data_IF_735666959795
#
_entry.id   IF_735666959795
#
_cell.length_a   1.000
_cell.length_b   1.000
_cell.length_c   1.000
_cell.angle_alpha   90.00
_cell.angle_beta   90.00
_cell.angle_gamma   90.00
#
_symmetry.space_group_name_H-M   'P 1'
#
loop_
_entity.id
_entity.type
_entity.pdbx_description
1 polymer ?
#
# COMPACT_ATOMS: atom_id res chain seq x y z
N UNK A 1 12.30 2.76 31.85
CA UNK A 1 11.54 4.30 31.72
C UNK A 1 11.38 5.01 30.06
N UNK A 2 10.47 5.71 30.18
CA UNK A 2 9.98 6.35 28.72
C UNK A 2 11.17 7.54 28.41
N UNK A 3 11.46 7.33 27.52
CA UNK A 3 12.53 8.65 27.13
C UNK A 3 12.84 8.98 25.59
N UNK A 4 12.64 9.91 25.57
CA UNK A 4 12.38 10.42 23.46
C UNK A 4 13.69 10.39 23.15
N UNK A 5 13.91 10.47 21.98
CA UNK A 5 14.83 10.45 20.75
C UNK A 5 14.75 11.13 19.71
N UNK A 6 15.27 11.88 18.91
CA UNK A 6 15.35 12.58 18.27
C UNK A 6 15.63 12.46 16.72
N UNK A 7 15.32 12.03 15.21
CA UNK A 7 16.30 11.97 13.92
C UNK A 7 15.34 12.10 12.67
N UNK A 8 15.97 11.95 11.72
CA UNK A 8 14.87 12.14 10.26
C UNK A 8 14.24 11.15 10.44
N UNK A 9 12.99 11.32 9.89
CA UNK A 9 11.82 10.81 9.25
C UNK A 9 12.39 8.73 9.04
N UNK A 10 13.49 8.95 8.03
CA UNK A 10 13.75 7.83 7.17
C UNK A 10 14.74 7.02 8.73
N UNK A 11 15.65 7.43 9.38
CA UNK A 11 16.19 6.98 10.36
C UNK A 11 15.42 6.33 11.94
N UNK A 12 14.59 7.27 11.50
CA UNK A 12 13.27 6.65 12.73
C UNK A 12 12.79 5.72 12.23
N UNK A 13 12.47 5.15 11.12
CA UNK A 13 11.96 4.20 10.60
C UNK A 13 12.85 2.74 10.29
N UNK A 14 13.82 2.99 10.08
CA UNK A 14 14.87 2.59 10.14
C UNK A 14 15.45 2.01 11.35
N UNK A 15 15.27 2.69 12.33
CA UNK A 15 15.45 2.18 13.65
C UNK A 15 14.29 1.53 14.13
N UNK A 16 13.06 1.70 13.94
CA UNK A 16 12.18 0.81 14.17
C UNK A 16 11.97 -0.25 13.69
N UNK A 17 12.51 -0.52 12.63
CA UNK A 17 12.94 -1.96 11.78
C UNK A 17 14.00 -2.45 12.33
N UNK A 18 15.39 -1.88 12.28
CA UNK A 18 16.48 -2.70 12.46
C UNK A 18 16.82 -2.33 13.61
N UNK A 19 16.78 -1.82 15.10
CA UNK A 19 17.44 -1.58 16.10
C UNK A 19 18.30 -0.16 16.06
N UNK A 20 18.49 -0.02 16.98
CA UNK A 20 19.90 1.17 16.96
C UNK A 20 21.11 0.79 16.51
N UNK A 21 21.56 1.20 15.54
CA UNK A 21 22.96 1.17 15.26
C UNK A 21 23.87 1.90 15.65
N UNK A 22 24.33 1.71 17.02
CA UNK A 22 25.06 2.20 18.34
C UNK A 22 26.69 2.40 17.76
N UNK A 23 26.97 1.69 16.95
CA UNK A 23 28.27 1.41 15.90
C UNK A 23 28.18 2.68 14.92
N UNK A 24 27.65 3.47 14.57
CA UNK A 24 27.50 4.68 14.22
C UNK A 24 27.17 5.91 15.05
N UNK A 25 27.29 5.61 15.76
CA UNK A 25 26.75 6.76 17.00
C UNK A 25 28.50 7.84 16.80
N UNK A 26 27.85 9.23 16.58
CA UNK A 26 28.70 10.50 16.45
C UNK A 26 29.11 10.56 15.03
N UNK A 27 28.68 10.29 14.53
CA UNK A 27 29.06 10.54 12.80
C UNK A 27 28.04 11.45 12.48
N UNK A 28 27.30 12.02 12.82
CA UNK A 28 26.46 13.46 12.48
C UNK A 28 26.46 14.69 13.54
N UNK A 29 26.18 14.22 14.77
CA UNK A 29 26.77 15.26 15.79
C UNK A 29 27.84 15.10 16.97
N UNK A 30 28.31 16.38 17.64
CA UNK A 30 29.20 16.08 18.71
C UNK A 30 28.51 15.22 19.29
N UNK A 31 29.26 14.48 20.40
CA UNK A 31 28.91 13.28 21.37
C UNK A 31 29.75 13.55 23.04
N UNK A 32 28.80 14.52 23.86
CA UNK A 32 28.96 15.58 24.84
C UNK A 32 29.67 14.18 25.77
N UNK A 33 28.72 13.39 25.79
CA UNK A 33 29.39 11.93 26.52
C UNK A 33 29.43 10.57 26.25
N UNK A 34 30.41 11.14 24.88
CA UNK A 34 30.77 9.52 24.11
C UNK A 34 29.92 9.10 23.11
N UNK A 35 30.38 8.03 22.28
CA UNK A 35 29.59 7.61 21.04
C UNK A 35 28.76 6.37 21.74
N UNK A 36 27.23 7.23 21.68
CA UNK A 36 25.65 6.34 22.21
C UNK A 36 24.70 6.69 21.30
N UNK A 37 23.66 6.16 21.96
CA UNK A 37 22.16 6.68 21.53
C UNK A 37 21.87 7.80 22.35
N UNK A 38 21.78 9.11 22.05
CA UNK A 38 21.08 10.08 23.38
C UNK A 38 19.53 9.93 23.14
N UNK A 39 19.23 10.35 24.80
CA UNK A 39 17.83 10.23 24.51
C UNK A 39 17.33 11.51 26.08
N UNK A 40 16.30 12.02 25.71
CA UNK A 40 16.01 12.91 26.75
C UNK A 40 14.11 12.50 27.07
N UNK A 41 14.07 12.91 28.62
CA UNK A 41 13.10 13.40 28.91
C UNK A 41 11.65 14.09 28.47
N UNK A 42 12.31 15.54 27.71
CA UNK A 42 11.76 16.55 27.05
C UNK A 42 11.98 16.30 25.92
N UNK A 43 11.00 16.42 24.90
CA UNK A 43 10.33 16.17 23.30
C UNK A 43 11.16 17.33 22.92
N UNK A 44 11.35 18.43 23.25
CA UNK A 44 11.75 19.76 23.04
C UNK A 44 13.65 19.53 23.15
N UNK A 45 13.67 18.57 24.03
CA UNK A 45 15.67 18.59 24.21
C UNK A 45 15.75 17.45 22.33
N UNK A 46 14.87 16.36 22.53
CA UNK A 46 15.20 15.74 21.42
C UNK A 46 14.89 16.20 19.99
N UNK A 47 13.79 17.01 20.02
CA UNK A 47 13.38 17.64 18.97
C UNK A 47 14.85 18.76 18.25
N UNK A 48 15.50 18.69 19.20
CA UNK A 48 17.09 19.38 19.08
C UNK A 48 18.12 18.70 18.07
N UNK A 49 17.91 17.14 17.96
CA UNK A 49 18.19 16.04 16.94
C UNK A 49 17.55 15.80 15.64
N UNK A 50 16.12 16.23 16.20
CA UNK A 50 15.26 15.84 14.48
C UNK A 50 15.58 16.65 13.44
N UNK A 51 15.49 16.40 12.38
CA UNK A 51 15.66 16.95 11.32
C UNK A 51 14.43 16.84 10.18
N UNK A 52 14.61 17.47 9.01
CA UNK A 52 13.67 17.56 7.80
C UNK A 52 14.26 16.84 6.76
N UNK A 53 13.60 16.64 6.01
CA UNK A 53 14.15 16.27 4.35
C UNK A 53 13.78 17.25 3.34
N UNK A 54 14.40 18.71 3.26
CA UNK A 54 14.52 19.62 2.07
C UNK A 54 14.09 19.39 1.06
N UNK A 55 13.07 19.53 0.23
CA UNK A 55 12.86 18.93 -1.14
C UNK A 55 12.81 17.73 -1.47
N UNK A 56 12.59 16.59 -0.34
CA UNK A 56 12.78 15.33 -0.14
C UNK A 56 10.55 15.18 -0.05
N UNK A 57 10.13 13.89 0.05
CA UNK A 57 9.31 13.43 0.26
C UNK A 57 8.73 14.04 1.82
N UNK A 58 9.74 14.05 2.85
CA UNK A 58 9.20 14.79 4.74
C UNK A 58 9.88 16.07 4.40
N UNK A 59 9.69 16.86 3.32
CA UNK A 59 9.75 18.04 3.38
C UNK A 59 8.73 18.64 4.59
N UNK A 60 9.41 19.52 5.68
CA UNK A 60 8.50 20.13 6.99
C UNK A 60 8.21 18.76 7.65
N UNK A 61 8.64 17.70 7.39
CA UNK A 61 8.44 16.61 8.11
C UNK A 61 9.43 16.03 9.13
N UNK A 62 9.35 16.05 10.48
CA UNK A 62 10.34 15.79 11.46
C UNK A 62 10.02 14.60 12.17
N UNK A 63 11.50 13.38 13.19
CA UNK A 63 10.42 12.16 14.11
C UNK A 63 11.30 12.40 15.70
N UNK A 64 9.91 11.75 16.17
CA UNK A 64 10.61 11.64 17.08
C UNK A 64 10.32 10.04 17.68
N UNK A 65 11.32 9.22 18.48
CA UNK A 65 10.94 8.08 18.90
C UNK A 65 10.95 7.89 20.33
N UNK A 66 9.35 7.63 20.81
CA UNK A 66 9.48 7.42 21.83
C UNK A 66 9.61 5.96 22.64
N UNK A 67 10.63 5.52 23.16
CA UNK A 67 11.33 4.72 23.35
C UNK A 67 11.26 4.16 25.12
N UNK A 68 11.06 3.07 25.45
CA UNK A 68 11.45 2.40 26.66
C UNK A 68 12.79 1.99 26.71
N UNK A 69 13.30 2.27 28.10
CA UNK A 69 14.54 2.61 27.89
C UNK A 69 15.49 1.88 29.63
N UNK A 70 16.16 0.87 29.59
CA UNK A 70 16.78 0.40 30.55
C UNK A 70 18.22 0.98 31.29
N UNK A 71 18.22 1.96 31.56
CA UNK A 71 19.68 2.61 32.44
C UNK A 71 20.64 1.77 32.74
N UNK A 72 20.06 0.91 33.75
CA UNK A 72 21.01 0.05 34.47
C UNK A 72 21.38 1.04 35.83
N UNK A 73 22.78 0.76 35.82
CA UNK A 73 23.76 1.52 36.36
C UNK A 73 24.31 2.99 36.42
N UNK A 74 23.78 4.01 36.38
CA UNK A 74 24.58 5.09 35.15
C UNK A 74 25.30 6.09 36.36
N UNK A 75 26.44 6.66 35.18
CA UNK A 75 27.43 7.19 35.49
C UNK A 75 26.94 8.73 35.51
N UNK A 76 26.72 9.26 36.69
CA UNK A 76 26.28 10.71 36.84
C UNK A 76 27.55 11.90 36.33
N UNK A 77 27.11 12.26 35.22
CA UNK A 77 27.85 14.19 35.20
C UNK A 77 27.34 14.87 35.49
N UNK A 78 27.90 16.26 35.47
CA UNK A 78 27.41 17.40 35.89
C UNK A 78 27.89 18.33 34.68
N UNK A 79 28.67 17.76 34.35
CA UNK A 79 30.02 18.38 33.18
C UNK A 79 30.35 17.80 31.49
N UNK A 80 30.20 18.51 30.69
CA UNK A 80 30.92 17.41 29.29
C UNK A 80 31.84 16.68 29.85
N UNK A 81 31.85 15.41 29.35
CA UNK A 81 32.80 14.20 29.28
C UNK A 81 32.62 13.64 28.71
N UNK A 82 33.16 13.39 27.02
CA UNK A 82 33.78 12.63 25.81
C UNK A 82 34.32 11.38 26.60
N UNK A 83 34.69 10.83 27.33
CA UNK A 83 35.23 9.80 27.97
C UNK A 83 34.16 9.05 28.63
N UNK A 84 32.48 9.78 28.97
CA UNK A 84 31.94 8.81 29.80
C UNK A 84 31.51 7.57 29.54
N UNK A 85 31.58 7.05 28.02
CA UNK A 85 31.32 5.76 27.37
C UNK A 85 32.12 5.00 27.93
N UNK A 86 33.71 5.44 28.58
CA UNK A 86 34.62 4.40 28.76
C UNK A 86 34.32 4.30 29.90
N UNK A 87 33.56 4.86 30.82
CA UNK A 87 33.36 4.14 32.33
C UNK A 87 32.25 2.90 32.09
N UNK A 88 31.25 3.05 31.12
CA UNK A 88 30.32 1.91 30.26
C UNK A 88 31.22 0.85 29.99
N UNK A 89 31.86 1.03 29.48
CA UNK A 89 32.84 -0.21 28.22
C UNK A 89 34.10 -0.42 29.50
N UNK A 90 34.13 -0.05 30.56
CA UNK A 90 35.05 -0.57 31.44
C UNK A 90 33.83 -1.52 32.39
N UNK A 91 32.78 -1.60 32.26
CA UNK A 91 31.52 -2.26 33.05
C UNK A 91 31.59 -1.92 34.00
N UNK A 92 32.12 -0.81 34.69
CA UNK A 92 31.66 0.51 36.49
C UNK A 92 30.10 0.70 35.92
N UNK A 93 29.69 0.83 34.80
CA UNK A 93 28.01 1.43 34.78
C UNK A 93 27.86 0.98 33.35
N UNK A 94 26.27 1.21 33.11
CA UNK A 94 25.61 0.68 31.71
C UNK A 94 25.40 1.99 31.30
N UNK A 95 24.67 3.23 31.66
CA UNK A 95 24.91 4.22 30.67
C UNK A 95 25.01 5.55 31.82
N UNK A 96 25.02 6.88 30.63
CA UNK A 96 25.68 8.00 31.26
C UNK A 96 23.95 8.58 31.35
N UNK A 97 24.41 9.51 32.37
CA UNK A 97 23.22 11.06 32.80
C UNK A 97 23.83 12.03 32.76
N UNK A 98 24.08 12.74 31.62
CA UNK A 98 24.52 14.47 32.13
C UNK A 98 23.89 15.26 32.10
N UNK A 99 23.65 15.60 33.48
CA UNK A 99 22.61 16.69 34.10
C UNK A 99 23.40 17.58 34.33
N UNK A 100 23.06 18.63 32.80
CA UNK A 100 23.40 19.95 32.35
C UNK A 100 22.01 21.30 33.25
N UNK A 101 20.95 20.71 33.38
CA UNK A 101 20.05 21.70 33.80
C UNK A 101 20.75 22.03 35.28
N UNK A 102 21.44 21.58 35.82
CA UNK A 102 22.08 22.30 37.38
C UNK A 102 23.44 23.21 36.88
N UNK A 103 23.68 22.91 35.96
CA UNK A 103 24.85 23.19 35.72
C UNK A 103 25.04 24.40 34.15
N UNK A 104 24.07 24.15 33.55
CA UNK A 104 23.79 25.46 32.75
C UNK A 104 22.22 25.72 31.95
N UNK A 105 21.61 25.50 32.82
CA UNK A 105 19.92 25.58 32.73
C UNK A 105 19.53 25.15 31.10
N UNK A 106 20.23 23.75 30.85
CA UNK A 106 19.60 23.04 29.75
C UNK A 106 18.65 21.92 30.08
N UNK A 107 18.82 20.74 29.47
CA UNK A 107 17.81 19.39 29.72
C UNK A 107 19.08 18.83 30.24
N UNK A 108 18.32 17.41 30.92
CA UNK A 108 19.29 16.17 31.20
C UNK A 108 19.32 15.32 29.58
N UNK A 109 20.12 14.77 29.58
CA UNK A 109 20.67 13.78 28.45
C UNK A 109 21.02 12.62 28.97
N UNK A 110 20.47 11.46 28.43
CA UNK A 110 20.66 9.74 28.77
C UNK A 110 21.15 9.53 27.65
N UNK A 111 22.49 8.42 27.66
CA UNK A 111 23.05 8.09 27.02
C UNK A 111 23.56 6.81 27.00
N UNK A 112 23.06 5.86 25.88
CA UNK A 112 23.27 4.42 26.10
C UNK A 112 24.14 4.33 24.93
N UNK A 113 24.87 3.19 25.56
CA UNK A 113 26.14 2.49 24.41
C UNK A 113 25.56 0.61 24.50
N UNK A 114 24.49 0.73 24.86
CA UNK A 114 23.93 -1.02 24.15
C UNK A 114 22.37 -1.42 23.36
N UNK A 115 21.94 -0.95 22.20
CA UNK A 115 20.99 -1.22 21.53
C UNK A 115 19.96 -1.90 22.50
N UNK A 116 20.41 -3.47 23.19
CA UNK A 116 19.64 -4.06 23.34
C UNK A 116 18.67 -3.53 25.13
N UNK A 117 19.44 -2.39 25.68
CA UNK A 117 18.84 -1.60 26.47
C UNK A 117 17.83 -0.44 26.06
N UNK A 118 17.64 -0.34 24.57
CA UNK A 118 16.33 0.29 23.78
C UNK A 118 15.89 -0.15 23.27
N UNK A 119 13.99 -0.17 23.43
CA UNK A 119 13.04 -0.44 22.88
C UNK A 119 11.98 0.68 22.16
N UNK A 120 12.16 0.93 20.66
CA UNK A 120 12.00 2.30 20.11
C UNK A 120 10.50 1.33 20.30
N UNK A 121 9.04 2.26 21.23
CA UNK A 121 7.97 1.70 21.05
C UNK A 121 6.94 2.34 19.95
N UNK A 122 7.23 3.75 20.16
CA UNK A 122 6.48 4.49 18.96
C UNK A 122 7.79 5.43 17.77
N UNK A 123 6.76 5.71 16.81
CA UNK A 123 7.41 6.64 15.79
C UNK A 123 6.77 7.60 15.73
N UNK A 124 6.82 8.79 16.44
CA UNK A 124 6.17 9.92 16.07
C UNK A 124 6.68 11.01 15.28
N UNK A 125 5.68 11.21 14.53
CA UNK A 125 6.09 12.20 12.88
C UNK A 125 5.33 13.42 13.56
N UNK A 126 5.43 14.61 12.86
CA UNK A 126 4.76 15.85 13.11
C UNK A 126 5.61 17.05 12.41
N UNK A 127 5.05 18.28 12.33
CA UNK A 127 5.42 19.31 11.55
C UNK A 127 5.26 20.39 12.60
N UNK A 128 6.69 21.24 12.73
CA UNK A 128 6.85 22.52 13.63
C UNK A 128 5.75 23.52 13.31
N UNK A 129 4.90 23.95 14.23
CA UNK A 129 4.29 25.03 13.99
C UNK A 129 4.64 26.15 15.35
N UNK A 130 5.02 27.34 14.90
CA UNK A 130 5.57 28.22 15.75
C UNK A 130 4.28 29.51 15.93
N UNK A 131 4.15 30.39 16.69
CA UNK A 131 3.64 31.21 17.05
C UNK A 131 3.30 31.94 16.12
N UNK A 132 4.44 32.44 15.18
CA UNK A 132 4.79 33.63 14.33
C UNK A 132 3.96 33.29 13.17
N UNK A 133 3.27 31.60 12.96
CA UNK A 133 3.08 30.89 11.63
C UNK A 133 1.40 31.44 11.12
N UNK A 134 1.31 31.81 10.00
CA UNK A 134 0.11 32.35 9.59
C UNK A 134 -1.31 30.95 9.66
N UNK A 135 -2.19 31.18 10.36
CA UNK A 135 -2.92 30.17 10.42
C UNK A 135 -3.65 29.86 8.74
N UNK A 136 -2.88 30.40 7.85
CA UNK A 136 -3.19 29.32 6.77
C UNK A 136 -2.37 28.52 6.52
N UNK A 137 -1.05 28.55 7.24
CA UNK A 137 -0.01 27.34 6.99
C UNK A 137 -0.44 26.40 7.99
N UNK A 138 -0.80 26.75 9.33
CA UNK A 138 -1.18 25.66 9.81
C UNK A 138 -2.80 24.91 9.40
N UNK A 139 -3.33 25.69 8.78
CA UNK A 139 -4.55 24.52 7.95
C UNK A 139 -4.18 24.28 6.85
N UNK A 140 -3.07 24.42 6.19
CA UNK A 140 -2.47 23.52 5.03
C UNK A 140 -1.85 22.41 5.68
N UNK A 141 -0.95 22.00 6.87
CA UNK A 141 -0.54 21.42 7.57
C UNK A 141 -1.72 20.24 7.91
N UNK A 142 -2.67 20.63 8.45
CA UNK A 142 -3.40 19.63 9.04
C UNK A 142 -4.49 19.26 8.54
N UNK A 143 -5.09 19.64 7.08
CA UNK A 143 -5.68 19.39 6.03
C UNK A 143 -5.51 18.05 5.44
N UNK A 144 -4.72 17.52 5.31
CA UNK A 144 -4.78 16.10 4.64
C UNK A 144 -4.32 15.26 5.58
N UNK A 145 -4.41 14.01 5.32
CA UNK A 145 -4.31 12.80 6.31
C UNK A 145 -2.78 12.48 5.88
N UNK A 146 -1.97 12.42 6.30
CA UNK A 146 -0.32 11.90 6.58
C UNK A 146 -0.12 10.77 6.06
N UNK A 147 0.12 10.64 4.94
CA UNK A 147 0.76 9.37 4.23
C UNK A 147 2.48 9.24 4.46
N UNK A 148 2.74 7.79 4.64
CA UNK A 148 3.99 7.94 4.95
C UNK A 148 4.29 6.80 3.01
N UNK A 149 5.80 7.77 2.71
CA UNK A 149 6.18 7.41 1.57
C UNK A 149 6.06 5.52 0.76
N UNK A 150 6.33 5.22 1.78
CA UNK A 150 6.31 3.49 1.65
C UNK A 150 5.87 3.02 2.73
N UNK A 151 4.77 1.85 2.22
CA UNK A 151 3.92 1.32 3.77
C UNK A 151 4.85 0.70 4.51
N UNK A 152 4.38 1.19 5.70
CA UNK A 152 5.37 0.82 7.07
C UNK A 152 5.33 -0.63 7.40
N UNK A 153 4.95 -1.57 7.34
CA UNK A 153 4.81 -3.11 7.00
C UNK A 153 5.97 -3.43 5.99
N UNK A 154 6.07 -2.42 5.11
CA UNK A 154 7.38 -3.44 3.90
C UNK A 154 9.20 -3.22 4.69
N UNK A 155 9.37 -4.25 4.40
CA UNK A 155 10.40 -4.34 5.37
C UNK A 155 11.97 -3.07 4.67
N UNK A 156 11.57 -2.43 3.69
CA UNK A 156 12.53 -1.56 3.10
C UNK A 156 12.01 0.11 3.35
N UNK A 157 11.28 -0.06 4.43
CA UNK A 157 9.99 1.36 4.43
C UNK A 157 10.92 2.40 4.78
N UNK A 158 11.66 2.52 5.30
CA UNK A 158 12.99 3.55 5.91
C UNK A 158 13.59 4.17 4.56
N UNK A 159 13.80 3.68 3.57
CA UNK A 159 14.71 4.05 2.01
C UNK A 159 14.40 4.95 1.54
N UNK A 160 14.94 6.06 0.72
CA UNK A 160 14.45 6.72 -0.19
C UNK A 160 14.27 6.03 -1.77
N UNK A 161 12.93 5.84 -1.88
CA UNK A 161 12.83 4.85 -3.40
C UNK A 161 13.47 5.69 -4.32
N UNK A 162 13.29 6.48 -4.40
CA UNK A 162 13.68 7.65 -5.70
C UNK A 162 15.20 7.57 -5.48
N UNK A 163 16.39 7.43 -4.44
CA UNK A 163 17.53 7.39 -4.71
C UNK A 163 18.22 5.94 -4.86
N UNK A 164 17.41 5.20 -3.87
CA UNK A 164 17.76 3.53 -3.33
C UNK A 164 16.50 2.37 -3.65
N UNK A 165 15.84 2.64 -5.13
CA UNK A 165 14.74 1.80 -5.64
C UNK A 165 15.35 0.33 -5.14
N UNK A 166 14.43 -0.73 -5.18
CA UNK A 166 14.60 -1.89 -4.55
C UNK A 166 12.83 -2.59 -4.93
N UNK A 167 13.31 -3.89 -5.53
CA UNK A 167 12.23 -4.64 -5.79
C UNK A 167 12.72 -6.28 -5.07
N UNK A 168 11.80 -6.48 -4.16
CA UNK A 168 11.64 -7.73 -2.65
C UNK A 168 10.52 -8.19 -2.81
N UNK A 169 10.24 -9.70 -2.65
CA UNK A 169 9.34 -10.05 -2.45
C UNK A 169 9.55 -11.10 -1.21
N UNK A 170 8.73 -10.82 -0.33
CA UNK A 170 8.44 -11.89 1.42
C UNK A 170 7.79 -12.70 1.33
N UNK A 171 8.04 -13.88 1.50
CA UNK A 171 7.14 -15.02 2.22
C UNK A 171 6.44 -13.94 3.64
N UNK A 172 5.03 -13.86 3.47
CA UNK A 172 4.08 -13.28 4.51
C UNK A 172 4.07 -14.59 5.89
N UNK A 173 3.83 -13.67 6.87
CA UNK A 173 3.73 -14.76 8.34
C UNK A 173 2.91 -14.85 8.31
N UNK A 174 2.46 -16.43 9.51
CA UNK A 174 1.67 -17.51 9.25
C UNK A 174 0.73 -16.52 9.69
N UNK A 175 0.39 -15.27 10.13
CA UNK A 175 -0.84 -14.60 10.66
C UNK A 175 -1.53 -14.44 9.32
N UNK A 176 -0.69 -13.30 8.10
CA UNK A 176 -0.82 -13.10 7.36
C UNK A 176 -1.82 -14.06 6.55
N UNK A 177 -1.00 -15.03 6.38
CA UNK A 177 -1.57 -16.37 5.98
C UNK A 177 -3.02 -16.03 6.41
N UNK A 178 -3.24 -16.72 7.30
CA UNK A 178 -4.66 -16.97 8.25
C UNK A 178 -5.84 -15.47 7.11
N UNK A 179 -5.47 -13.90 7.44
CA UNK A 179 -5.99 -13.26 7.34
C UNK A 179 -6.15 -13.40 5.46
N UNK A 180 -5.66 -13.49 4.96
CA UNK A 180 -5.61 -13.85 3.94
C UNK A 180 -6.30 -14.77 2.95
N UNK A 181 -6.46 -15.82 4.08
CA UNK A 181 -7.32 -17.15 3.80
C UNK A 181 -8.84 -16.95 3.85
N UNK A 182 -8.93 -16.22 4.61
CA UNK A 182 -10.17 -15.53 5.03
C UNK A 182 -11.09 -14.76 4.31
N UNK A 183 -10.58 -13.97 3.68
CA UNK A 183 -10.47 -13.32 2.59
C UNK A 183 -10.61 -13.88 1.47
N UNK A 184 -10.02 -14.55 0.96
CA UNK A 184 -9.93 -15.24 -0.20
C UNK A 184 -11.23 -16.21 -0.03
N UNK A 185 -12.15 -16.72 1.23
CA UNK A 185 -13.09 -17.63 1.33
C UNK A 185 -14.12 -16.89 1.19
N UNK A 186 -14.33 -15.32 1.66
CA UNK A 186 -15.30 -14.66 1.62
C UNK A 186 -15.68 -13.89 0.20
N UNK A 187 -14.59 -14.01 -0.47
CA UNK A 187 -14.59 -13.38 -2.07
C UNK A 187 -14.50 -14.81 -3.11
N UNK A 188 -14.89 -16.00 -2.52
CA UNK A 188 -15.14 -16.97 -3.09
C UNK A 188 -16.49 -17.85 -3.15
N UNK A 189 -17.15 -17.91 -4.54
CA UNK A 189 -18.69 -17.57 -4.17
C UNK A 189 -18.81 -19.71 -4.81
N UNK A 190 -17.85 -20.43 -4.74
CA UNK A 190 -17.70 -21.29 -5.68
C UNK A 190 -19.08 -22.71 -4.80
N UNK A 191 -20.10 -22.84 -4.88
CA UNK A 191 -20.80 -23.76 -5.07
C UNK A 191 -20.57 -25.17 -4.16
N UNK A 192 -19.42 -25.58 -4.63
CA UNK A 192 -19.17 -26.92 -4.17
C UNK A 192 -17.73 -26.90 -3.94
N UNK A 193 -16.73 -25.93 -4.18
CA UNK A 193 -15.64 -26.01 -4.32
C UNK A 193 -14.91 -25.46 -2.79
N UNK A 194 -13.55 -25.75 -2.76
CA UNK A 194 -12.80 -24.69 -1.38
C UNK A 194 -11.39 -24.21 -2.21
N UNK A 195 -11.29 -23.18 -1.45
CA UNK A 195 -9.74 -22.51 -1.58
C UNK A 195 -9.18 -22.47 -0.36
N UNK A 196 -7.53 -22.97 -0.92
CA UNK A 196 -6.66 -23.14 0.68
C UNK A 196 -5.33 -21.78 -0.22
N UNK A 197 -4.92 -21.15 0.43
CA UNK A 197 -3.45 -20.49 0.21
C UNK A 197 -2.83 -21.54 1.01
N UNK A 198 -1.80 -21.93 -0.08
CA UNK A 198 -0.60 -22.89 -0.10
C UNK A 198 0.33 -22.04 0.19
N UNK A 199 0.77 -20.88 -0.62
CA UNK A 199 1.97 -20.07 -0.67
C UNK A 199 1.48 -18.47 -0.54
N UNK A 200 1.71 -17.73 0.35
CA UNK A 200 1.67 -16.14 -0.40
C UNK A 200 3.18 -15.46 -0.31
N UNK A 201 3.35 -14.58 -0.91
CA UNK A 201 4.02 -13.60 -1.29
C UNK A 201 3.79 -11.91 -0.68
N UNK A 202 4.48 -10.88 -0.28
CA UNK A 202 3.85 -9.64 -0.52
C UNK A 202 5.36 -9.22 -1.62
N UNK A 203 4.76 -8.47 -2.30
CA UNK A 203 5.66 -7.81 -3.39
C UNK A 203 5.75 -6.41 -2.98
N UNK A 204 7.31 -6.33 -2.73
CA UNK A 204 7.76 -4.67 -2.64
C UNK A 204 8.57 -4.23 -3.37
N UNK A 205 8.09 -3.35 -4.56
CA UNK A 205 8.77 -2.84 -5.45
C UNK A 205 8.72 -1.27 -5.67
N UNK A 206 9.45 -0.30 -5.40
CA UNK A 206 9.44 0.88 -4.73
C UNK A 206 9.21 1.79 -6.08
N UNK A 207 9.64 1.58 -7.38
CA UNK A 207 9.75 1.67 -8.34
C UNK A 207 8.15 1.80 -9.29
N UNK A 208 7.30 0.91 -9.08
CA UNK A 208 5.88 0.84 -9.40
C UNK A 208 5.33 1.36 -8.53
N UNK A 209 5.46 1.22 -7.02
CA UNK A 209 5.06 2.23 -6.26
C UNK A 209 5.07 3.75 -6.24
N UNK A 210 5.85 4.06 -6.49
CA UNK A 210 6.47 5.37 -6.76
C UNK A 210 5.07 5.92 -7.81
N UNK A 211 5.30 5.11 -9.26
CA UNK A 211 4.14 5.36 -10.19
C UNK A 211 2.25 5.21 -9.67
N UNK A 212 2.43 4.47 -8.31
CA UNK A 212 1.27 4.24 -7.98
C UNK A 212 0.82 5.35 -7.17
N UNK A 213 1.56 5.72 -6.55
CA UNK A 213 1.23 6.60 -5.22
C UNK A 213 1.39 8.61 -5.89
N UNK A 214 1.95 8.38 -7.36
CA UNK A 214 1.94 9.80 -7.96
C UNK A 214 0.05 9.94 -8.36
N UNK A 215 0.36 8.78 -9.40
CA UNK A 215 -1.50 8.56 -9.77
C UNK A 215 -2.60 8.80 -8.54
N UNK A 216 -2.04 8.43 -7.15
CA UNK A 216 -2.80 8.78 -6.43
C UNK A 216 -3.07 10.30 -6.07
N UNK A 217 -1.87 10.73 -5.80
CA UNK A 217 -1.60 12.35 -5.78
C UNK A 217 -2.42 12.46 -6.29
N UNK A 218 -2.22 12.79 -7.79
CA UNK A 218 -3.22 12.95 -9.06
C UNK A 218 -4.83 12.80 -8.85
N UNK A 219 -5.28 12.06 -8.75
CA UNK A 219 -6.90 11.40 -8.12
C UNK A 219 -7.14 12.49 -6.87
N UNK A 220 -6.55 12.93 -6.05
CA UNK A 220 -6.62 13.36 -4.92
C UNK A 220 -6.69 14.72 -5.41
N UNK A 221 -6.39 15.63 -6.27
CA UNK A 221 -5.94 16.83 -6.74
C UNK A 221 -7.41 16.94 -7.39
N UNK A 222 -7.86 16.00 -8.50
CA UNK A 222 -9.03 15.56 -9.41
C UNK A 222 -10.13 15.93 -8.06
N UNK A 223 -9.67 14.96 -7.10
CA UNK A 223 -11.53 14.63 -6.12
C UNK A 223 -11.69 16.40 -5.82
N UNK A 224 -10.21 16.71 -4.86
CA UNK A 224 -10.50 17.61 -4.49
C UNK A 224 -11.10 19.17 -5.65
N UNK A 225 -10.95 19.38 -6.76
CA UNK A 225 -10.90 20.24 -7.34
C UNK A 225 -12.43 20.24 -8.15
N UNK A 226 -13.02 18.99 -8.04
CA UNK A 226 -14.82 18.69 -8.24
C UNK A 226 -15.58 18.73 -7.24
N UNK A 227 -14.51 18.77 -5.71
CA UNK A 227 -15.71 18.93 -4.27
C UNK A 227 -16.15 20.20 -4.43
N UNK A 228 -15.22 21.14 -4.98
CA UNK A 228 -15.69 22.59 -5.07
C UNK A 228 -17.36 22.37 -5.93
N UNK A 229 -17.94 22.04 -6.41
CA UNK A 229 -18.84 22.11 -7.86
C UNK A 229 -19.66 20.89 -6.90
N UNK A 230 -19.00 20.09 -6.21
CA UNK A 230 -20.21 18.41 -5.67
C UNK A 230 -19.75 17.94 -4.51
N UNK A 231 -20.13 19.01 -3.24
CA UNK A 231 -19.55 19.27 -2.09
C UNK A 231 -19.77 17.70 -1.50
N UNK A 232 -20.95 16.90 -2.04
CA UNK A 232 -21.37 15.54 -1.04
C UNK A 232 -20.69 14.05 -1.41
N UNK A 233 -20.45 14.24 -2.83
CA UNK A 233 -19.43 12.87 -2.57
C UNK A 233 -19.06 12.67 -5.13
N UNK A 234 -17.43 13.53 -4.86
CA UNK A 234 -17.29 13.76 -6.81
C UNK A 234 -17.37 12.42 -7.26
N UNK A 235 -16.57 11.08 -6.84
CA UNK A 235 -16.51 10.04 -7.25
C UNK A 235 -17.95 9.30 -6.58
N UNK A 236 -18.35 8.09 -7.47
CA UNK A 236 -19.73 7.71 -7.53
C UNK A 236 -18.87 6.64 -7.34
N UNK A 237 -19.14 5.44 -5.88
CA UNK A 237 -18.96 4.26 -5.57
C UNK A 237 -19.17 2.93 -6.58
N UNK A 238 -19.06 1.67 -6.30
CA UNK A 238 -19.50 0.53 -7.31
C UNK A 238 -21.07 0.25 -6.30
N UNK A 239 -21.07 0.83 -5.48
CA UNK A 239 -22.64 0.25 -4.66
C UNK A 239 -23.31 1.66 -5.23
N UNK A 240 -23.40 2.96 -5.60
CA UNK A 240 -24.53 3.51 -5.80
C UNK A 240 -24.67 4.04 -7.34
N UNK A 241 -23.32 2.76 -7.67
CA UNK A 241 -23.53 2.71 -9.63
C UNK A 241 -24.44 1.04 -9.69
N UNK A 242 -24.58 0.62 -9.18
CA UNK A 242 -25.13 -0.83 -8.91
C UNK A 242 -26.67 -1.32 -8.24
N UNK A 243 -27.44 -0.30 -8.79
CA UNK A 243 -28.68 -0.76 -8.50
C UNK A 243 -29.66 -1.68 -7.83
N UNK A 244 -29.18 -3.11 -8.72
CA UNK A 244 -29.63 -4.21 -8.72
C UNK A 244 -29.45 -4.54 -7.69
N UNK A 245 -27.94 -5.03 -7.49
CA UNK A 245 -27.52 -5.83 -6.26
C UNK A 245 -27.01 -4.91 -4.98
N UNK A 246 -26.74 -3.54 -5.13
CA UNK A 246 -26.76 -2.73 -3.96
C UNK A 246 -25.70 -3.04 -2.93
N UNK A 247 -24.77 -4.06 -3.23
CA UNK A 247 -23.71 -4.15 -2.20
C UNK A 247 -22.05 -4.07 -2.92
N UNK A 248 -21.32 -3.27 -1.43
CA UNK A 248 -20.23 -3.02 -1.19
C UNK A 248 -19.44 -4.60 -1.63
N UNK A 249 -18.23 -3.44 -2.13
CA UNK A 249 -17.32 -4.47 -2.67
C UNK A 249 -16.52 -5.52 -2.18
N UNK A 250 -17.35 -6.94 -2.71
CA UNK A 250 -16.59 -8.31 -1.50
C UNK A 250 -15.42 -8.06 -0.76
N UNK A 251 -13.96 -7.56 -0.75
CA UNK A 251 -13.10 -7.45 -0.70
C UNK A 251 -12.98 -6.06 0.41
N UNK A 252 -13.68 -5.00 0.12
CA UNK A 252 -13.76 -3.93 1.07
C UNK A 252 -14.75 -4.21 2.09
N UNK A 253 -15.96 -5.32 2.10
CA UNK A 253 -17.16 -5.70 2.87
C UNK A 253 -16.26 -6.47 4.19
N UNK A 254 -15.90 -7.60 3.19
CA UNK A 254 -14.78 -8.54 4.40
C UNK A 254 -14.14 -7.54 5.38
N UNK A 255 -13.00 -6.93 4.88
CA UNK A 255 -12.04 -5.79 5.51
C UNK A 255 -12.98 -4.68 7.02
N UNK A 256 -14.10 -4.15 6.22
CA UNK A 256 -14.18 -3.38 6.97
C UNK A 256 -15.67 -4.05 8.45
N UNK A 257 -15.86 -5.19 7.75
CA UNK A 257 -16.37 -5.81 9.19
C UNK A 257 -15.28 -6.27 10.27
N UNK A 258 -14.18 -6.50 10.01
CA UNK A 258 -13.24 -6.49 10.65
C UNK A 258 -12.41 -5.07 11.74
N UNK A 259 -12.51 -5.48 13.17
CA UNK A 259 -11.82 -4.48 14.38
C UNK A 259 -10.95 -4.44 14.36
N UNK A 260 -10.05 -4.88 13.32
CA UNK A 260 -8.09 -4.93 13.59
C UNK A 260 -7.55 -3.76 12.23
N UNK A 261 -6.97 -2.66 13.49
CA UNK A 261 -6.77 -1.52 12.67
C UNK A 261 -5.31 -1.33 12.50
N UNK A 262 -4.30 -2.68 12.55
CA UNK A 262 -2.70 -2.64 12.83
C UNK A 262 -2.63 -4.19 11.18
N UNK A 263 -3.08 -4.29 10.59
CA UNK A 263 -3.01 -5.42 9.96
C UNK A 263 -2.16 -4.97 8.18
N UNK A 264 -1.41 -5.41 7.79
CA UNK A 264 -0.58 -5.34 6.28
C UNK A 264 -2.01 -5.09 5.04
N UNK A 265 -2.61 -5.91 5.38
CA UNK A 265 -4.24 -5.94 5.03
C UNK A 265 -5.15 -5.51 5.60
N UNK A 266 -5.93 -3.96 5.51
CA UNK A 266 -6.49 -3.29 6.22
C UNK A 266 -7.02 -2.31 5.51
N UNK A 267 -8.27 -1.87 5.56
CA UNK A 267 -8.99 -0.81 5.57
C UNK A 267 -8.59 0.55 5.68
N UNK A 268 -7.90 1.05 6.45
CA UNK A 268 -6.60 1.95 7.23
C UNK A 268 -6.05 1.93 6.12
N UNK A 269 -5.78 1.43 5.27
CA UNK A 269 -4.28 1.42 4.58
C UNK A 269 -4.83 2.04 2.75
N UNK A 270 -6.31 1.85 3.22
CA UNK A 270 -7.10 2.23 1.90
C UNK A 270 -7.73 4.09 1.83
N UNK A 271 -8.04 4.80 0.70
CA UNK A 271 -8.13 5.53 0.68
C UNK A 271 -9.90 5.67 -0.13
N UNK A 272 -10.50 5.41 0.91
CA UNK A 272 -12.14 4.89 0.26
C UNK A 272 -12.31 5.88 -0.73
N UNK A 273 -12.24 7.48 -0.62
CA UNK A 273 -12.94 8.36 -1.38
C UNK A 273 -12.24 8.83 -2.99
N UNK A 274 -10.97 7.72 -2.99
CA UNK A 274 -10.52 7.56 -4.24
C UNK A 274 -11.06 6.67 -5.25
N UNK A 275 -12.40 5.34 -4.53
CA UNK A 275 -12.11 3.84 -5.15
C UNK A 275 -11.15 3.34 -4.72
N UNK A 276 -10.40 3.54 -3.90
CA UNK A 276 -9.04 2.52 -3.60
C UNK A 276 -9.57 1.31 -2.71
N UNK A 277 -9.27 0.32 -4.18
CA UNK A 277 -9.87 -1.40 -3.36
C UNK A 277 -8.75 -2.21 -3.58
N UNK A 278 -8.76 -3.29 -3.14
CA UNK A 278 -7.97 -4.44 -3.43
C UNK A 278 -8.89 -5.54 -3.60
N UNK A 279 -8.28 -5.83 -5.06
CA UNK A 279 -9.24 -6.76 -6.34
C UNK A 279 -8.16 -7.82 -6.92
N UNK A 280 -8.80 -8.45 -6.69
CA UNK A 280 -8.08 -9.92 -7.22
C UNK A 280 -7.81 -9.80 -9.10
N UNK A 281 -6.69 -10.75 -9.60
CA UNK A 281 -6.60 -10.52 -10.92
C UNK A 281 -5.63 -12.26 -10.83
N UNK A 282 -6.47 -13.13 -11.91
CA UNK A 282 -6.10 -14.27 -12.26
C UNK A 282 -5.33 -14.27 -13.35
N UNK A 283 -3.93 -14.63 -13.69
CA UNK A 283 -2.83 -15.35 -14.75
C UNK A 283 -1.98 -16.42 -14.27
N UNK A 284 -1.10 -16.75 -15.63
CA UNK A 284 -0.63 -17.96 -15.31
C UNK A 284 0.76 -17.11 -13.59
N UNK A 285 1.11 -18.59 -13.55
CA UNK A 285 2.68 -18.04 -12.95
C UNK A 285 3.22 -17.15 -12.89
N UNK A 286 4.28 -17.43 -14.61
CA UNK A 286 5.04 -16.65 -15.29
C UNK A 286 4.53 -15.20 -14.94
N UNK A 287 3.50 -15.02 -15.68
CA UNK A 287 3.12 -13.41 -16.10
C UNK A 287 2.71 -12.81 -14.25
N UNK A 288 2.08 -13.75 -13.08
CA UNK A 288 2.35 -13.18 -12.37
C UNK A 288 3.97 -12.82 -11.61
N UNK A 289 4.97 -13.06 -11.74
CA UNK A 289 5.88 -13.19 -11.14
C UNK A 289 6.57 -11.83 -12.06
N UNK A 290 6.20 -11.55 -13.66
CA UNK A 290 6.68 -11.03 -14.50
C UNK A 290 5.69 -9.26 -14.00
N UNK A 291 4.82 -9.54 -13.56
CA UNK A 291 3.73 -8.43 -13.08
C UNK A 291 4.72 -7.49 -11.61
N UNK A 292 4.92 -8.46 -10.98
CA UNK A 292 5.47 -8.10 -9.78
C UNK A 292 7.01 -7.57 -10.06
N UNK A 293 7.39 -8.06 -10.99
CA UNK A 293 8.83 -7.77 -11.25
C UNK A 293 8.75 -6.56 -12.26
N UNK A 294 7.84 -6.36 -13.54
CA UNK A 294 8.42 -5.54 -14.18
C UNK A 294 7.27 -4.63 -14.64
N UNK A 295 5.80 -4.61 -13.78
CA UNK A 295 4.61 -3.95 -13.34
C UNK A 295 3.67 -4.19 -14.70
N UNK A 296 2.00 -4.19 -14.82
CA UNK A 296 1.15 -4.69 -15.18
C UNK A 296 1.68 -4.33 -17.19
N UNK A 297 1.75 -4.90 -18.15
CA UNK A 297 1.78 -4.72 -19.87
C UNK A 297 0.26 -4.61 -20.18
N UNK A 298 -0.32 -2.97 -20.06
CA UNK A 298 -1.32 -2.81 -20.91
C UNK A 298 -0.78 -2.46 -22.21
N UNK A 299 -1.54 -3.48 -23.33
CA UNK A 299 -0.97 -3.01 -24.67
C UNK A 299 -2.07 -2.01 -25.37
N UNK A 300 -0.79 -0.88 -25.96
CA UNK A 300 -1.13 0.36 -26.19
C UNK A 300 -1.44 0.29 -27.86
N UNK A 301 -2.29 1.31 -28.66
CA UNK A 301 -2.54 1.33 -30.27
C UNK A 301 -2.53 -0.07 -30.77
N UNK A 302 -1.19 -0.16 -31.68
CA UNK A 302 -1.48 -1.16 -32.64
C UNK A 302 -0.75 -2.50 -32.10
N UNK A 303 -0.45 -2.46 -30.65
CA UNK A 303 -0.29 -3.73 -29.97
C UNK A 303 -1.33 -4.19 -29.65
N UNK A 304 -2.58 -3.72 -29.33
CA UNK A 304 -4.25 -4.41 -29.04
C UNK A 304 -3.99 -5.57 -30.17
N UNK A 305 -4.07 -6.49 -30.14
CA UNK A 305 -4.17 -8.27 -30.78
C UNK A 305 -5.42 -8.77 -30.89
N UNK A 306 -6.79 -8.56 -29.86
CA UNK A 306 -8.04 -8.67 -30.05
C UNK A 306 -8.63 -7.61 -29.14
N UNK A 307 -10.15 -7.15 -29.23
CA UNK A 307 -10.96 -6.57 -28.78
C UNK A 307 -11.21 -7.15 -27.73
N UNK A 308 -10.31 -6.92 -26.23
CA UNK A 308 -11.15 -7.28 -24.90
C UNK A 308 -12.49 -6.94 -24.68
N UNK A 309 -13.22 -7.19 -23.81
CA UNK A 309 -14.67 -7.07 -23.72
C UNK A 309 -15.08 -6.01 -23.09
N UNK A 310 -14.37 -5.59 -22.18
CA UNK A 310 -14.49 -3.74 -22.01
C UNK A 310 -13.72 -2.67 -22.35
N UNK A 311 -13.15 -3.26 -23.45
CA UNK A 311 -11.78 -2.15 -23.82
C UNK A 311 -10.67 -3.06 -23.04
N UNK A 312 -9.73 -1.72 -23.34
CA UNK A 312 -8.26 -2.20 -23.02
C UNK A 312 -7.86 -1.66 -21.82
N UNK A 313 -7.03 -2.93 -20.71
CA UNK A 313 -6.69 -2.29 -19.45
C UNK A 313 -6.31 -3.77 -18.81
N UNK A 314 -5.49 -3.47 -17.42
CA UNK A 314 -5.77 -4.26 -16.68
C UNK A 314 -7.24 -5.01 -16.10
N UNK A 315 -7.68 -6.29 -16.17
CA UNK A 315 -8.84 -6.65 -15.66
C UNK A 315 -8.75 -7.09 -14.37
N UNK A 316 -9.73 -6.38 -13.05
CA UNK A 316 -9.46 -7.23 -12.07
C UNK A 316 -11.13 -7.06 -11.71
N UNK A 317 -11.46 -8.07 -10.21
CA UNK A 317 -12.46 -8.73 -10.19
C UNK A 317 -12.68 -8.36 -8.54
N UNK A 318 -13.76 -8.29 -7.93
CA UNK A 318 -13.68 -8.23 -6.18
C UNK A 318 -14.00 -9.65 -5.56
N UNK A 319 -14.55 -10.77 -6.95
CA UNK A 319 -14.80 -12.08 -7.23
C UNK A 319 -13.92 -12.64 -7.28
N UNK A 320 -13.03 -13.64 -6.32
CA UNK A 320 -12.06 -14.74 -6.58
C UNK A 320 -12.14 -15.94 -7.74
N UNK A 321 -13.38 -16.26 -7.64
CA UNK A 321 -14.02 -17.06 -8.33
C UNK A 321 -13.94 -16.87 -10.06
N UNK A 322 -14.46 -15.74 -10.62
CA UNK A 322 -14.02 -15.10 -11.91
C UNK A 322 -12.58 -14.72 -11.57
N UNK A 323 -11.94 -14.34 -11.32
CA UNK A 323 -10.37 -14.18 -11.57
C UNK A 323 -9.58 -15.54 -11.60
N UNK A 324 -10.09 -16.64 -10.88
CA UNK A 324 -9.61 -17.91 -10.75
C UNK A 324 -9.95 -18.60 -12.47
N UNK A 325 -10.70 -18.09 -13.29
CA UNK A 325 -11.03 -18.63 -14.43
C UNK A 325 -10.05 -17.97 -15.51
N UNK A 326 -8.95 -17.21 -15.34
CA UNK A 326 -8.05 -16.71 -16.08
C UNK A 326 -6.87 -17.57 -15.08
N UNK A 327 -6.57 -18.06 -14.50
CA UNK A 327 -5.50 -18.39 -13.16
C UNK A 327 -5.11 -19.97 -14.05
N UNK A 328 -4.34 -19.90 -14.87
CA UNK A 328 -3.67 -21.21 -15.17
C UNK A 328 -3.11 -22.02 -14.14
N UNK A 329 -3.52 -23.51 -13.95
CA UNK A 329 -3.28 -24.44 -13.60
C UNK A 329 -1.30 -24.93 -13.66
N UNK A 330 -1.45 -24.91 -12.43
CA UNK A 330 0.75 -25.12 -12.46
C UNK A 330 0.64 -26.84 -12.22
N UNK A 331 1.95 -26.63 -12.65
CA UNK A 331 2.02 -28.51 -12.75
C UNK A 331 2.11 -29.60 -11.52
N UNK A 332 1.65 -28.26 -10.50
CA UNK A 332 0.90 -29.03 -8.98
C UNK A 332 -0.51 -29.40 -9.30
N UNK A 333 -0.99 -28.53 -9.90
CA UNK A 333 -2.51 -28.39 -10.27
C UNK A 333 -3.19 -27.04 -9.13
N UNK A 334 -2.01 -26.32 -8.42
CA UNK A 334 -2.05 -25.39 -7.95
C UNK A 334 -2.40 -23.88 -8.80
N UNK A 335 -3.48 -22.82 -8.70
CA UNK A 335 -3.23 -21.81 -9.27
C UNK A 335 -3.04 -20.56 -8.65
N UNK A 336 -2.69 -19.65 -9.49
CA UNK A 336 -1.96 -18.53 -8.87
C UNK A 336 -2.99 -17.51 -9.39
N UNK A 337 -3.08 -16.13 -8.29
CA UNK A 337 -3.43 -14.95 -8.11
C UNK A 337 -3.04 -13.84 -7.69
N UNK A 338 -2.98 -12.70 -8.17
CA UNK A 338 -2.77 -11.87 -7.49
C UNK A 338 -3.64 -11.04 -6.77
N UNK A 339 -3.54 -10.14 -5.61
CA UNK A 339 -4.43 -9.63 -4.95
C UNK A 339 -4.01 -8.15 -5.07
N UNK A 340 -5.01 -7.00 -5.50
CA UNK A 340 -3.83 -5.97 -6.20
C UNK A 340 -4.34 -4.99 -5.48
N UNK A 341 -3.77 -3.89 -5.03
CA UNK A 341 -4.22 -2.61 -4.82
C UNK A 341 -4.85 -1.44 -6.36
N UNK A 342 -5.72 -0.96 -6.17
CA UNK A 342 -6.44 -0.46 -7.31
C UNK A 342 -7.20 0.59 -6.97
N UNK A 343 -6.59 1.47 -7.90
CA UNK A 343 -7.24 3.49 -7.78
C UNK A 343 -8.23 3.07 -8.80
N UNK A 344 -9.21 2.77 -8.47
CA UNK A 344 -10.35 3.12 -9.97
C UNK A 344 -10.98 4.43 -9.51
N UNK A 345 -10.66 5.30 -8.70
CA UNK A 345 -11.43 6.99 -9.05
C UNK A 345 -12.91 6.83 -10.08
N UNK A 346 -13.57 7.67 -10.37
CA UNK A 346 -14.91 7.72 -10.90
C UNK A 346 -14.79 6.60 -12.02
N UNK A 347 -15.68 5.79 -12.36
CA UNK A 347 -16.37 4.91 -12.41
C UNK A 347 -16.97 5.28 -14.16
N UNK A 348 -16.83 4.90 -15.13
CA UNK A 348 -17.85 4.47 -16.51
C UNK A 348 -18.27 2.89 -16.02
N UNK A 349 -20.21 2.92 -15.93
CA UNK A 349 -20.34 2.05 -15.33
C UNK A 349 -20.93 1.36 -16.61
N UNK A 350 -21.32 0.20 -16.81
CA UNK A 350 -21.50 -0.89 -18.06
C UNK A 350 -22.77 -2.03 -17.43
N UNK A 351 -23.65 -2.24 -17.79
CA UNK A 351 -24.23 -3.47 -17.34
C UNK A 351 -24.28 -4.84 -18.59
N UNK A 352 -23.77 -3.90 -20.00
CA UNK A 352 -23.70 -4.59 -21.10
C UNK A 352 -22.63 -5.83 -21.02
N UNK A 353 -23.32 -7.29 -21.94
CA UNK A 353 -22.61 -8.30 -21.33
C UNK A 353 -21.53 -8.19 -22.08
N UNK A 354 -21.17 -7.68 -23.39
CA UNK A 354 -19.86 -6.94 -23.81
C UNK A 354 -19.82 -5.15 -24.66
N UNK A 355 -19.20 -4.52 -24.34
CA UNK A 355 -18.91 -3.25 -24.62
C UNK A 355 -17.65 -2.66 -25.02
N UNK A 356 -17.14 -3.08 -26.18
CA UNK A 356 -15.37 -3.21 -26.44
C UNK A 356 -15.53 -1.51 -26.93
N UNK A 357 -16.08 -0.84 -26.84
CA UNK A 357 -16.16 0.56 -26.75
C UNK A 357 -16.03 1.18 -25.67
N UNK A 358 -15.74 0.52 -24.29
CA UNK A 358 -16.17 1.31 -22.85
C UNK A 358 -14.82 2.13 -22.57
N UNK A 359 -13.80 1.86 -23.53
CA UNK A 359 -12.50 2.09 -22.58
C UNK A 359 -12.73 3.99 -23.48
N UNK A 360 -12.96 3.76 -24.68
CA UNK A 360 -13.44 5.24 -25.51
C UNK A 360 -14.72 6.43 -24.48
N UNK A 361 -15.57 5.32 -24.15
CA UNK A 361 -16.52 6.17 -23.67
C UNK A 361 -16.45 6.33 -22.64
N UNK A 362 -15.66 5.78 -21.33
CA UNK A 362 -14.81 5.70 -20.25
C UNK A 362 -14.20 7.65 -21.06
N UNK A 363 -13.24 7.39 -21.79
CA UNK A 363 -12.70 8.90 -22.13
C UNK A 363 -13.36 9.75 -22.39
N UNK A 364 -14.74 10.04 -23.20
CA UNK A 364 -15.23 10.52 -23.51
C UNK A 364 -15.90 11.49 -22.30
N UNK A 365 -16.44 10.78 -21.66
CA UNK A 365 -16.68 11.62 -20.10
C UNK A 365 -15.91 11.30 -18.66
N UNK A 366 -14.47 11.83 -19.51
CA UNK A 366 -13.08 11.99 -18.33
C UNK A 366 -13.50 11.16 -16.80
N UNK A 367 -13.59 9.67 -17.09
CA UNK A 367 -13.60 8.92 -15.89
C UNK A 367 -12.60 8.14 -15.91
N UNK A 368 -11.98 7.67 -14.90
CA UNK A 368 -10.93 7.13 -14.58
C UNK A 368 -10.78 5.50 -14.79
N UNK A 369 -11.96 5.06 -15.04
CA UNK A 369 -12.18 3.33 -14.83
C UNK A 369 -13.43 2.73 -15.30
N UNK A 370 -13.42 1.58 -16.10
CA UNK A 370 -14.77 0.78 -16.16
C UNK A 370 -15.06 0.15 -15.62
N UNK A 371 -16.84 0.19 -14.91
CA UNK A 371 -17.33 -0.84 -13.72
C UNK A 371 -17.98 -1.81 -14.69
N UNK A 372 -17.44 -3.01 -14.82
CA UNK A 372 -18.79 -3.75 -15.79
C UNK A 372 -19.51 -4.70 -14.58
N UNK A 373 -20.71 -4.62 -15.03
CA UNK A 373 -21.34 -5.72 -14.15
C UNK A 373 -22.34 -6.28 -14.96
N UNK A 374 -21.74 -7.13 -15.81
CA UNK A 374 -22.70 -8.45 -17.20
C UNK A 374 -24.42 -8.45 -16.59
N UNK A 375 -24.97 -7.94 -17.43
CA UNK A 375 -26.30 -8.56 -17.30
C UNK A 375 -26.64 -8.12 -15.77
N UNK A 376 -26.28 -7.16 -15.35
CA UNK A 376 -26.92 -6.91 -13.94
C UNK A 376 -26.24 -8.51 -12.83
N UNK A 377 -26.12 -9.20 -13.27
CA UNK A 377 -26.19 -10.52 -12.71
C UNK A 377 -24.61 -11.45 -12.49
N UNK A 378 -23.80 -10.27 -13.04
CA UNK A 378 -22.28 -11.36 -13.27
C UNK A 378 -21.15 -10.76 -11.81
N UNK A 379 -19.92 -11.35 -11.58
CA UNK A 379 -19.63 -10.62 -10.86
C UNK A 379 -18.94 -9.16 -11.36
N UNK A 380 -18.49 -8.25 -10.82
CA UNK A 380 -18.17 -6.83 -11.33
C UNK A 380 -17.04 -7.61 -11.32
N UNK A 381 -16.99 -6.60 -12.67
CA UNK A 381 -15.02 -6.65 -12.96
C UNK A 381 -14.56 -4.89 -13.69
N UNK A 382 -13.58 -4.47 -12.65
CA UNK A 382 -12.72 -3.56 -12.94
C UNK A 382 -11.57 -3.27 -13.85
N UNK A 383 -11.82 -2.13 -14.83
CA UNK A 383 -10.88 -2.46 -16.12
C UNK A 383 -10.09 -0.94 -15.57
N UNK A 384 -8.99 -1.72 -15.42
CA UNK A 384 -7.86 0.18 -14.89
C UNK A 384 -7.14 0.12 -16.59
N UNK A 385 -6.95 1.20 -16.79
CA UNK A 385 -6.19 1.58 -18.36
C UNK A 385 -4.64 1.66 -18.07
N UNK A 386 -4.43 2.02 -16.93
CA UNK A 386 -2.96 2.25 -16.63
C UNK A 386 -2.33 1.47 -15.66
N UNK A 387 -1.50 0.81 -16.08
CA UNK A 387 -0.53 0.39 -14.69
C UNK A 387 -0.58 1.45 -13.48
N UNK A 388 -0.28 1.92 -13.43
CA UNK A 388 0.18 3.14 -12.29
C UNK A 388 -1.03 3.18 -11.53
N UNK A 389 -2.38 2.49 -11.79
CA UNK A 389 -3.51 2.26 -11.34
C UNK A 389 -3.36 1.30 -10.53
N UNK A 390 -2.31 0.32 -10.38
CA UNK A 390 -2.85 -0.78 -9.81
C UNK A 390 -1.34 -1.28 -9.17
N UNK A 391 -1.21 -1.49 -8.11
CA UNK A 391 -0.05 -2.29 -7.24
C UNK A 391 -0.13 -3.93 -7.12
N UNK A 392 0.73 -5.02 -8.07
CA UNK A 392 0.19 -6.24 -6.98
C UNK A 392 0.84 -6.78 -5.86
N UNK A 393 0.03 -6.06 -4.66
CA UNK A 393 0.39 -6.41 -3.12
C UNK A 393 0.69 -7.79 -3.33
N UNK A 394 -0.13 -8.75 -2.93
CA UNK A 394 0.43 -10.17 -2.65
C UNK A 394 0.43 -10.89 -4.29
N UNK A 395 1.05 -12.32 -4.04
CA UNK A 395 1.15 -13.50 -5.37
C UNK A 395 0.52 -14.22 -4.56
N UNK A 396 -0.34 -14.99 -4.14
CA UNK A 396 -0.69 -16.26 -3.86
C UNK A 396 -1.04 -17.23 -4.92
N UNK A 397 -0.27 -18.48 -3.96
CA UNK A 397 -0.50 -19.82 -4.74
C UNK A 397 -1.96 -20.20 -3.90
N UNK A 398 -2.81 -21.20 -4.84
CA UNK A 398 -4.23 -21.28 -4.07
C UNK A 398 -4.40 -23.06 -4.57
N UNK A 399 -4.43 -23.85 -3.45
CA UNK A 399 -4.87 -24.99 -4.26
C UNK A 399 -6.84 -24.96 -3.85
N UNK A 400 -7.38 -25.41 -5.32
CA UNK A 400 -8.56 -25.62 -5.55
C UNK A 400 -9.31 -26.94 -5.67
N UNK A 401 -10.31 -26.84 -4.80
CA UNK A 401 -10.80 -28.41 -4.71
C UNK A 401 -12.47 -28.60 -5.40
N UNK A 402 -12.84 -29.57 -6.06
CA UNK A 402 -14.21 -29.60 -6.10
C UNK A 402 -14.99 -28.07 -7.18
N UNK A 403 -13.93 -27.95 -7.48
CA UNK A 403 -14.49 -26.43 -8.76
C UNK A 403 -14.40 -26.49 -10.04
N UNK A 404 -15.41 -26.47 -10.78
CA UNK A 404 -15.70 -26.79 -11.82
C UNK A 404 -15.78 -25.09 -12.45
N UNK A 405 -14.64 -24.38 -13.32
CA UNK A 405 -14.93 -23.25 -13.68
C UNK A 405 -16.25 -22.76 -14.46
N UNK A 406 -16.71 -21.83 -14.11
CA UNK A 406 -18.20 -21.69 -15.00
C UNK A 406 -17.80 -21.56 -16.37
N UNK A 407 -18.94 -22.29 -16.99
CA UNK A 407 -18.52 -22.15 -18.55
C UNK A 407 -18.40 -20.45 -19.24
N UNK A 408 -17.16 -20.27 -20.32
CA UNK A 408 -16.77 -19.02 -20.55
C UNK A 408 -17.83 -18.45 -20.97
N UNK A 409 -17.90 -17.05 -20.68
CA UNK A 409 -18.67 -16.27 -21.42
C UNK A 409 -18.94 -16.21 -22.86
N UNK A 410 -19.53 -16.52 -23.72
CA UNK A 410 -20.02 -16.79 -24.99
C UNK A 410 -19.00 -15.75 -25.48
N UNK A 411 -18.08 -15.80 -26.35
CA UNK A 411 -16.94 -15.09 -27.41
C UNK A 411 -17.94 -14.20 -28.36
N UNK A 412 -18.05 -13.33 -28.64
CA UNK A 412 -18.61 -12.75 -29.70
C UNK A 412 -17.66 -13.20 -31.05
N UNK A 413 -18.36 -14.78 -31.46
CA UNK A 413 -18.39 -15.07 -32.57
C UNK A 413 -19.02 -14.12 -33.91
N UNK A 414 -18.45 -14.26 -34.93
CA UNK A 414 -19.22 -13.71 -35.95
C UNK A 414 -20.45 -14.27 -36.35
N UNK A 415 -21.14 -13.55 -36.45
CA UNK A 415 -22.45 -13.86 -37.19
C UNK A 415 -22.73 -14.21 -38.58
N UNK A 416 -21.88 -15.49 -38.78
CA UNK A 416 -22.13 -16.29 -40.26
C UNK A 416 -23.12 -15.93 -40.47
N UNK A 417 -24.18 -15.28 -40.59
CA UNK A 417 -25.60 -15.57 -41.41
C UNK A 417 -25.60 -16.74 -42.07
N UNK A 418 -26.61 -17.74 -41.47
CA UNK A 418 -27.14 -18.66 -42.14
C UNK A 418 -27.91 -17.83 -43.67
N UNK A 419 -27.41 -17.98 -44.42
CA UNK A 419 -27.63 -17.60 -45.89
C UNK A 419 -27.37 -18.41 -46.94
N UNK A 420 -28.52 -19.92 -46.37
CA UNK A 420 -28.35 -20.78 -47.96
C UNK A 420 -29.88 -21.35 -48.07
N UNK A 421 -30.23 -21.13 -48.76
CA UNK A 421 -31.25 -21.66 -49.17
C UNK A 421 -32.86 -21.64 -49.70
N UNK A 422 -32.87 -20.25 -50.71
CA UNK A 422 -33.76 -20.57 -51.30
C UNK A 422 -33.75 -19.32 -53.10
N UNK A 423 -32.71 -19.75 -53.58
CA UNK A 423 -32.90 -19.48 -55.11
C UNK A 423 -32.32 -20.65 -56.18
N UNK A 424 -33.23 -21.29 -57.13
CA UNK A 424 -32.70 -21.83 -58.15
C UNK A 424 -32.95 -23.45 -58.36
N UNK A 425 -34.32 -23.40 -59.22
CA UNK A 425 -34.90 -24.33 -59.89
C UNK A 425 -36.24 -23.42 -60.22
N UNK A 426 -35.77 -22.83 -61.82
CA UNK A 426 -36.00 -23.80 -62.86
C UNK A 426 -36.67 -24.09 -63.26
N UNK A 427 -37.55 -22.98 -64.53
CA UNK A 427 -38.10 -23.34 -65.80
C UNK A 427 -37.99 -23.99 -66.58
N UNK A 428 -37.70 -25.11 -67.69
CA UNK A 428 -37.80 -25.12 -69.04
C UNK A 428 -38.52 -26.04 -69.22
N UNK A 429 -39.52 -25.22 -70.07
CA UNK A 429 -40.20 -26.68 -71.54
C UNK A 429 -41.76 -26.43 -71.00
#
# INVERSE_FOLDING_TARGET
>A
MYLWHGTNVRSALSIAQNDFRIDLAGSSTGTMYGLGAYFAEHCTKADEYASDEPGGYYDEVYALLLCRVCLGKFYYTKVRDTEAGSHVRSGSFDSTVGDRLTSADTFREFVLYNSDAIYPEYVVLYTRVFASDPPSKVARLTADLYHLQLPVYWANCHKDPAREPFHDQFLVAQYTVLLLQELATACFKGKTGTVEIVRAKRVENSVTWQKYVAYKKKLQQQMQGLAVDRPERPFLTARDLDSTHGGEILTFSFLNSRDSTEECVSITNLEEPLNEHLLWHGTSKEAAEKIAESDFKIPVGKDMKHAARFGNGAYLAEDLEKSLTYAEPTSDGNRVVLLCRTLCGDFYYTESHTEINAAQKREAQSKHSVLANPLGQGPREFIVPSSDQVYPEFILELKVTDWEPPPPAPTASKSKAMVRGLQGLGFRV
#
